data_IF_459866877932
#
_entry.id   IF_459866877932
#
_cell.length_a   1.000
_cell.length_b   1.000
_cell.length_c   1.000
_cell.angle_alpha   90.00
_cell.angle_beta   90.00
_cell.angle_gamma   90.00
#
_symmetry.space_group_name_H-M   'P 1'
#
loop_
_entity.id
_entity.type
_entity.pdbx_description
1 polymer ?
#
# COMPACT_ATOMS: atom_id res chain seq x y z
N UNK A 1 -11.17 -16.00 -2.09
CA UNK A 1 -10.07 -15.77 -2.79
C UNK A 1 -10.38 -14.46 -3.60
N UNK A 2 -9.97 -13.25 -3.01
CA UNK A 2 -10.03 -12.29 -3.85
C UNK A 2 -8.73 -12.24 -5.28
N UNK A 3 -8.78 -12.13 -6.09
CA UNK A 3 -7.69 -12.34 -7.31
C UNK A 3 -6.67 -11.39 -6.65
N UNK A 4 -4.92 -11.63 -6.92
CA UNK A 4 -4.09 -10.49 -6.73
C UNK A 4 -4.70 -8.91 -7.88
N UNK A 5 -4.97 -8.34 -6.89
CA UNK A 5 -5.75 -7.47 -8.31
C UNK A 5 -4.52 -6.20 -8.90
N UNK A 6 -4.64 -6.32 -9.92
CA UNK A 6 -3.12 -5.41 -10.88
C UNK A 6 -3.30 -3.59 -10.66
N UNK A 7 -2.61 -3.33 -9.52
CA UNK A 7 -2.49 -1.69 -9.37
C UNK A 7 -1.61 -1.68 -10.18
N UNK A 8 -1.57 -0.08 -10.50
CA UNK A 8 0.07 0.68 -11.51
C UNK A 8 0.71 1.23 -10.18
N UNK A 9 2.32 1.14 -10.64
CA UNK A 9 3.72 1.26 -9.73
C UNK A 9 3.33 2.75 -9.15
N UNK A 10 3.36 2.92 -8.13
CA UNK A 10 3.28 4.62 -7.74
C UNK A 10 4.77 5.25 -8.47
N UNK A 11 4.37 6.64 -8.91
CA UNK A 11 5.76 7.34 -9.28
C UNK A 11 5.79 8.50 -8.52
N UNK A 12 4.68 9.38 -7.48
CA UNK A 12 5.32 10.58 -6.72
C UNK A 12 6.22 9.62 -5.35
N UNK A 13 7.43 9.50 -5.65
CA UNK A 13 7.96 9.07 -4.62
C UNK A 13 8.61 10.56 -3.88
N UNK A 14 8.11 11.86 -3.91
CA UNK A 14 8.46 12.99 -3.26
C UNK A 14 7.56 13.11 -2.18
N UNK A 15 6.09 12.74 -2.94
CA UNK A 15 4.96 12.85 -2.01
C UNK A 15 4.22 12.01 -1.30
N UNK A 16 5.09 10.61 -1.60
CA UNK A 16 4.31 9.43 -0.93
C UNK A 16 5.33 8.96 0.20
N UNK A 17 6.62 9.60 -0.14
CA UNK A 17 7.74 9.36 1.37
C UNK A 17 7.18 9.90 2.19
N UNK A 18 6.78 11.27 2.53
CA UNK A 18 5.96 11.96 3.57
C UNK A 18 5.06 10.80 4.69
N UNK A 19 4.46 10.57 3.50
CA UNK A 19 2.92 9.61 4.10
C UNK A 19 3.17 8.56 4.97
N UNK A 20 4.24 7.47 4.44
CA UNK A 20 4.58 6.53 4.88
C UNK A 20 5.81 6.68 5.83
N UNK A 21 6.72 7.68 6.10
CA UNK A 21 6.71 8.16 7.17
C UNK A 21 6.27 8.45 8.82
N UNK A 22 4.86 8.68 8.53
CA UNK A 22 3.81 9.33 9.39
C UNK A 22 3.12 8.26 9.79
N UNK A 23 2.70 6.48 9.36
CA UNK A 23 2.47 5.67 9.25
C UNK A 23 3.17 4.82 10.03
N UNK A 24 2.75 5.04 11.41
CA UNK A 24 3.00 3.83 12.78
C UNK A 24 4.29 2.93 12.63
N UNK A 25 3.68 2.18 11.58
CA UNK A 25 3.90 0.62 11.51
C UNK A 25 5.38 1.07 10.55
N UNK A 26 5.25 2.43 9.81
CA UNK A 26 7.12 2.49 8.95
C UNK A 26 7.83 3.58 10.05
N UNK A 27 7.17 4.20 10.79
CA UNK A 27 8.42 5.44 11.57
C UNK A 27 9.20 5.46 12.34
N UNK A 28 10.29 4.07 11.94
CA UNK A 28 11.06 3.32 12.63
C UNK A 28 12.40 3.07 11.22
N UNK A 29 11.49 3.17 10.06
CA UNK A 29 12.37 2.83 8.97
C UNK A 29 13.29 4.26 8.74
N UNK A 30 14.29 3.86 7.90
CA UNK A 30 15.15 4.75 7.61
C UNK A 30 14.26 5.03 5.84
N UNK A 31 15.12 6.28 5.39
CA UNK A 31 14.37 6.92 4.31
C UNK A 31 14.91 5.86 3.38
N UNK A 32 16.07 4.93 3.14
CA UNK A 32 16.51 3.84 2.36
C UNK A 32 15.50 2.47 2.39
N UNK A 33 14.98 2.07 3.62
CA UNK A 33 14.06 1.27 3.97
C UNK A 33 12.78 1.82 2.94
N UNK A 34 12.53 2.76 3.53
CA UNK A 34 11.06 3.65 3.07
C UNK A 34 10.94 3.51 1.95
N UNK A 35 12.38 3.91 0.70
CA UNK A 35 12.17 3.98 -0.69
C UNK A 35 12.13 2.26 -1.00
N UNK A 36 12.62 0.92 -0.49
CA UNK A 36 12.39 -0.34 -0.49
C UNK A 36 10.92 -0.35 -0.58
N UNK A 37 10.45 -0.14 0.75
CA UNK A 37 8.61 -0.13 0.93
C UNK A 37 7.56 0.56 -0.26
N UNK A 38 8.26 1.51 -0.86
CA UNK A 38 7.81 2.48 -1.37
C UNK A 38 7.48 1.97 -3.01
N UNK A 39 8.90 1.00 -3.57
CA UNK A 39 8.74 0.17 -5.17
C UNK A 39 7.81 -1.04 -4.68
N UNK A 40 7.59 -1.70 -3.84
CA UNK A 40 6.31 -2.49 -4.01
C UNK A 40 5.00 -2.18 -3.64
N UNK A 41 4.63 -0.71 -3.20
CA UNK A 41 3.22 -0.21 -3.73
C UNK A 41 2.84 0.00 -4.69
N UNK A 42 1.46 -0.34 -4.71
CA UNK A 42 0.80 0.06 -6.05
C UNK A 42 -0.69 0.85 -6.07
N UNK A 43 -0.91 1.60 -6.80
CA UNK A 43 -1.71 2.23 -6.63
C UNK A 43 -3.35 1.29 -7.31
N UNK A 44 -4.26 1.37 -6.48
CA UNK A 44 -5.30 0.54 -7.41
C UNK A 44 -6.45 1.43 -6.73
N UNK A 45 -7.56 1.33 -8.22
CA UNK A 45 -8.59 1.90 -7.67
C UNK A 45 -10.06 1.04 -7.29
N UNK A 46 -10.74 1.41 -6.35
CA UNK A 46 -12.03 0.97 -6.26
C UNK A 46 -13.38 1.76 -6.60
N UNK A 47 -14.65 0.69 -7.14
CA UNK A 47 -15.70 0.82 -7.55
C UNK A 47 -16.68 1.55 -6.20
N UNK A 48 -17.49 2.57 -5.72
CA UNK A 48 -18.56 2.88 -4.54
C UNK A 48 -19.27 1.59 -4.84
N UNK A 49 -18.94 0.90 -3.46
CA UNK A 49 -19.82 -0.19 -2.88
C UNK A 49 -18.71 -1.77 -3.08
N UNK A 50 -17.72 -1.37 -3.40
CA UNK A 50 -16.79 -2.83 -3.60
C UNK A 50 -16.01 -2.63 -2.12
N UNK A 51 -16.55 -4.02 -2.08
CA UNK A 51 -15.31 -4.59 -0.71
C UNK A 51 -13.77 -4.69 -1.27
N UNK A 52 -13.14 -4.19 -0.72
CA UNK A 52 -11.47 -3.96 -0.77
C UNK A 52 -11.46 -5.95 -0.42
N UNK A 53 -11.34 -6.24 0.99
CA UNK A 53 -11.53 -7.32 1.89
C UNK A 53 -13.15 -7.99 2.33
N UNK A 54 -13.19 -8.85 2.77
CA UNK A 54 -14.04 -9.67 3.84
C UNK A 54 -13.91 -9.79 4.81
N UNK A 55 -14.63 -10.34 5.94
CA UNK A 55 -14.18 -11.34 7.12
C UNK A 55 -14.10 -12.75 6.80
N UNK A 56 -13.26 -13.48 7.54
CA UNK A 56 -12.61 -14.47 7.26
C UNK A 56 -11.89 -14.72 6.12
N UNK A 57 -11.30 -13.72 5.21
CA UNK A 57 -10.53 -13.67 3.75
C UNK A 57 -9.25 -13.81 4.68
N UNK A 58 -8.42 -14.60 3.95
CA UNK A 58 -7.11 -14.91 4.07
C UNK A 58 -6.17 -13.70 4.20
N UNK A 59 -5.82 -13.44 5.17
CA UNK A 59 -4.37 -11.73 5.47
C UNK A 59 -3.57 -12.14 4.03
N UNK A 60 -3.54 -11.10 2.66
CA UNK A 60 -2.87 -11.26 1.67
C UNK A 60 -1.84 -9.78 1.64
N UNK A 61 -2.31 -8.57 1.74
CA UNK A 61 -1.91 -7.63 1.50
C UNK A 61 -2.36 -6.57 2.94
N UNK A 62 -1.39 -5.79 3.01
CA UNK A 62 -1.71 -4.02 3.47
C UNK A 62 -2.01 -3.31 2.59
N UNK A 63 -3.39 -2.23 3.00
CA UNK A 63 -3.80 -1.04 2.22
C UNK A 63 -3.42 0.15 3.24
N UNK A 64 -3.40 1.21 2.57
CA UNK A 64 -3.14 2.28 3.07
C UNK A 64 -3.75 3.98 2.75
#
# INVERSE_FOLDING_TARGET
MAEPRTGVPLTDVQGILPILNRIALFGGLTDAQLYAVFRSLLHTHYSRGEFIFEEGDQPSEIYI
#
